data_IF_605070513769
#
_entry.id   IF_605070513769
#
_cell.length_a   1.000
_cell.length_b   1.000
_cell.length_c   1.000
_cell.angle_alpha   90.00
_cell.angle_beta   90.00
_cell.angle_gamma   90.00
#
_symmetry.space_group_name_H-M   'P 1'
#
loop_
_entity.id
_entity.type
_entity.pdbx_description
1 polymer ?
#
# COMPACT_ATOMS: atom_id res chain seq x y z
N UNK A 1 -3.14 -0.44 6.27
CA UNK A 1 -2.94 0.99 6.69
C UNK A 1 -3.37 1.09 8.28
N UNK A 2 -2.99 1.65 8.79
CA UNK A 2 -3.03 1.68 10.38
C UNK A 2 -2.74 2.93 11.04
N UNK A 3 -3.29 3.23 12.33
CA UNK A 3 -2.95 4.29 12.94
C UNK A 3 -1.22 4.65 12.79
N UNK A 4 -1.00 5.87 12.88
CA UNK A 4 0.41 6.27 13.00
C UNK A 4 0.34 7.52 14.02
N UNK A 5 1.11 7.24 15.13
CA UNK A 5 1.54 8.50 16.04
C UNK A 5 2.34 9.59 15.54
N UNK A 6 1.51 10.12 14.42
CA UNK A 6 2.00 11.31 13.97
C UNK A 6 2.39 12.21 14.60
N UNK A 7 2.37 12.30 15.98
CA UNK A 7 2.75 13.90 16.78
C UNK A 7 3.85 13.35 17.01
N UNK A 8 4.93 11.77 16.95
CA UNK A 8 6.35 11.49 16.97
C UNK A 8 6.81 11.97 15.70
N UNK A 9 6.76 12.81 14.91
CA UNK A 9 7.01 13.17 13.52
C UNK A 9 7.22 14.13 13.20
N UNK A 10 8.24 15.02 13.31
CA UNK A 10 8.28 16.53 12.34
C UNK A 10 7.56 16.40 11.32
N UNK A 11 7.78 15.27 10.34
CA UNK A 11 7.34 15.74 9.18
C UNK A 11 6.79 13.92 8.28
N UNK A 12 5.77 13.67 8.17
CA UNK A 12 5.48 12.22 7.15
C UNK A 12 5.36 12.84 5.72
N UNK A 13 5.50 12.08 4.78
CA UNK A 13 5.28 12.18 3.02
C UNK A 13 5.13 11.15 2.73
N UNK A 14 3.53 11.04 1.58
CA UNK A 14 3.36 10.17 0.92
C UNK A 14 2.73 10.22 0.03
N UNK A 15 3.11 9.40 -1.07
CA UNK A 15 2.25 9.62 -2.56
C UNK A 15 1.26 8.86 -2.44
N UNK A 16 0.26 9.74 -3.17
CA UNK A 16 -1.30 8.91 -3.17
C UNK A 16 -1.93 7.64 -3.44
N UNK A 17 -0.93 7.42 -4.73
CA UNK A 17 -0.71 5.86 -5.19
C UNK A 17 -0.95 4.54 -4.70
N UNK A 18 -2.37 4.15 -4.98
CA UNK A 18 -2.31 2.41 -4.30
C UNK A 18 -3.66 3.13 -3.21
N UNK A 19 -3.39 2.74 -1.71
CA UNK A 19 -4.25 3.18 -0.56
C UNK A 19 -4.93 4.33 -0.41
N UNK A 20 -4.00 5.36 -0.64
CA UNK A 20 -5.34 7.02 -0.97
C UNK A 20 -5.15 7.18 -2.16
N UNK A 21 -5.79 6.84 -3.06
CA UNK A 21 -5.91 7.27 -4.62
C UNK A 21 -4.84 7.37 -5.74
N UNK A 22 -4.98 8.14 -6.48
CA UNK A 22 -4.14 8.21 -8.36
C UNK A 22 -2.95 8.76 -7.85
N UNK A 23 -1.78 8.25 -9.09
CA UNK A 23 -0.54 8.87 -8.99
C UNK A 23 -0.32 10.40 -8.91
N UNK A 24 -0.05 10.89 -8.80
CA UNK A 24 0.74 12.52 -9.34
C UNK A 24 0.23 13.52 -7.85
N UNK A 25 -0.10 12.86 -6.85
CA UNK A 25 -0.62 13.58 -5.47
C UNK A 25 0.46 12.99 -4.55
N UNK A 26 1.07 14.01 -3.68
CA UNK A 26 1.52 13.80 -2.66
C UNK A 26 1.59 14.62 -1.62
N UNK A 27 1.12 13.46 -0.34
CA UNK A 27 0.00 14.28 1.00
C UNK A 27 1.75 14.37 1.93
N UNK A 28 1.76 15.87 2.26
CA UNK A 28 2.68 16.15 3.27
C UNK A 28 1.83 16.68 4.69
N UNK A 29 2.31 15.97 5.69
CA UNK A 29 1.74 16.55 6.57
C UNK A 29 3.36 16.83 7.46
N UNK A 30 3.38 18.13 8.10
CA UNK A 30 4.43 18.58 8.84
C UNK A 30 4.11 19.54 10.17
N UNK A 31 5.11 19.64 11.07
CA UNK A 31 5.18 20.16 12.25
C UNK A 31 5.47 22.13 12.05
N UNK A 32 4.66 22.70 12.42
CA UNK A 32 4.28 23.96 12.56
C UNK A 32 5.88 24.49 12.64
N UNK A 33 6.33 24.16 13.74
CA UNK A 33 7.44 24.84 14.31
C UNK A 33 9.03 23.85 13.47
N UNK A 34 8.50 22.86 12.49
CA UNK A 34 9.74 22.52 11.10
C UNK A 34 9.54 23.69 10.37
N UNK A 35 7.97 23.84 9.80
CA UNK A 35 7.96 25.31 9.08
C UNK A 35 8.06 26.84 9.02
N UNK A 36 8.29 26.90 10.16
CA UNK A 36 9.42 28.18 11.00
C UNK A 36 10.63 28.17 10.86
N UNK A 37 10.87 26.86 10.67
CA UNK A 37 12.77 26.41 10.72
C UNK A 37 13.03 26.33 9.45
N UNK A 38 12.01 26.59 7.72
CA UNK A 38 12.41 26.53 6.66
C UNK A 38 13.57 27.81 6.16
N UNK A 39 14.56 27.48 5.73
CA UNK A 39 15.02 29.10 5.10
C UNK A 39 14.81 29.63 4.42
N UNK A 40 15.32 31.06 4.20
CA UNK A 40 14.44 31.67 3.83
C UNK A 40 14.69 31.74 2.01
N UNK A 41 15.75 31.31 1.63
CA UNK A 41 16.60 31.48 0.58
C UNK A 41 15.86 30.18 -0.24
N UNK A 42 15.56 29.07 -0.27
CA UNK A 42 15.08 27.87 -1.08
C UNK A 42 14.23 28.54 -2.42
N UNK A 43 14.17 27.69 -3.58
CA UNK A 43 13.53 28.14 -4.38
C UNK A 43 12.14 27.75 -4.03
N UNK A 44 10.55 28.49 -4.58
CA UNK A 44 9.33 28.16 -3.97
C UNK A 44 9.12 26.63 -3.97
N UNK A 45 9.53 26.20 -4.44
CA UNK A 45 8.82 24.64 -5.22
C UNK A 45 9.82 23.86 -4.20
N UNK A 46 10.51 24.15 -3.48
CA UNK A 46 11.89 23.27 -2.46
C UNK A 46 11.13 23.83 -1.12
N UNK A 47 10.27 24.64 -0.82
CA UNK A 47 9.80 25.65 0.26
C UNK A 47 8.57 24.95 0.83
N UNK A 48 8.02 24.31 1.68
CA UNK A 48 6.84 23.45 2.69
C UNK A 48 6.57 24.76 3.11
N UNK A 49 7.17 25.91 3.59
CA UNK A 49 6.45 26.87 4.00
C UNK A 49 6.00 27.61 2.71
N UNK A 50 6.51 27.73 1.70
CA UNK A 50 5.36 28.51 0.38
C UNK A 50 4.30 27.90 0.32
N UNK A 51 4.44 26.95 0.38
CA UNK A 51 3.13 25.69 -0.20
C UNK A 51 1.76 25.70 0.85
N UNK A 52 2.67 25.95 2.08
CA UNK A 52 1.04 25.84 3.38
C UNK A 52 0.75 27.05 3.29
N UNK A 53 1.36 28.31 3.13
CA UNK A 53 1.01 30.06 2.85
C UNK A 53 0.11 29.99 2.23
N UNK A 54 0.39 28.96 0.61
CA UNK A 54 -0.28 29.25 -0.38
C UNK A 54 -1.29 28.02 -0.17
N UNK A 55 -1.54 27.79 0.70
CA UNK A 55 -2.96 26.87 0.99
C UNK A 55 -2.46 25.24 0.21
N UNK A 56 -1.64 25.05 -0.07
CA UNK A 56 -1.73 24.30 -1.43
C UNK A 56 -1.23 24.34 -2.54
N UNK A 57 -1.85 25.77 -2.86
CA UNK A 57 -2.43 26.13 -4.14
C UNK A 57 -1.24 27.13 -4.91
N UNK A 58 0.11 27.27 -4.16
CA UNK A 58 0.97 27.81 -4.66
C UNK A 58 0.88 27.99 -6.22
N UNK A 59 1.18 26.91 -7.15
CA UNK A 59 0.99 26.23 -8.13
C UNK A 59 -0.60 25.71 -8.75
N UNK A 60 -0.93 25.13 -9.83
CA UNK A 60 -2.15 24.75 -10.11
C UNK A 60 -2.12 23.70 -9.53
N UNK A 61 -3.16 23.13 -8.57
CA UNK A 61 -2.80 21.59 -7.52
C UNK A 61 -3.09 20.54 -8.78
N UNK A 62 -3.16 19.06 -8.53
CA UNK A 62 -3.91 18.28 -9.38
C UNK A 62 -5.50 17.90 -8.59
N UNK A 63 -6.21 18.83 -9.05
CA UNK A 63 -8.11 18.70 -8.50
C UNK A 63 -8.26 17.53 -8.80
N UNK A 64 -8.21 17.24 -9.53
CA UNK A 64 -8.92 15.66 -10.20
C UNK A 64 -8.06 14.57 -8.83
N UNK A 65 -6.88 14.19 -8.92
CA UNK A 65 -6.38 13.62 -7.78
C UNK A 65 -6.63 14.06 -6.58
N UNK A 66 -7.09 15.18 -5.90
CA UNK A 66 -7.15 15.38 -5.00
C UNK A 66 -8.63 15.59 -4.17
N UNK A 67 -9.68 15.14 -5.31
CA UNK A 67 -10.98 15.16 -5.25
C UNK A 67 -11.23 13.28 -5.51
N UNK A 68 -10.59 12.54 -5.65
CA UNK A 68 -10.60 11.33 -5.24
C UNK A 68 -9.59 10.53 -4.15
N UNK A 69 -8.77 11.93 -4.32
CA UNK A 69 -8.30 11.24 -2.36
C UNK A 69 -9.14 11.44 -1.57
N UNK A 70 -10.15 12.71 -1.26
CA UNK A 70 -11.21 13.02 -0.78
C UNK A 70 -12.30 11.62 -0.45
N UNK A 71 -12.96 11.51 -1.80
CA UNK A 71 -13.47 10.17 -1.65
C UNK A 71 -13.10 9.14 -1.13
N UNK A 72 -11.91 8.36 -1.37
CA UNK A 72 -11.10 7.15 -0.69
C UNK A 72 -11.07 7.52 0.50
N UNK A 73 -10.90 8.87 0.86
CA UNK A 73 -10.97 9.24 2.68
C UNK A 73 -11.91 8.88 3.55
N UNK A 74 -13.06 9.73 2.50
CA UNK A 74 -14.72 9.45 3.21
C UNK A 74 -14.69 8.10 3.13
N UNK A 75 -14.54 7.26 2.16
CA UNK A 75 -15.34 5.72 2.32
C UNK A 75 -14.79 5.08 3.15
N UNK A 76 -12.77 5.32 3.09
CA UNK A 76 -12.56 4.31 4.61
C UNK A 76 -12.84 5.62 6.24
N UNK A 77 -13.20 6.34 6.05
CA UNK A 77 -14.16 6.88 7.26
C UNK A 77 -15.12 5.92 7.34
N UNK A 78 -16.11 5.49 6.20
CA UNK A 78 -17.49 4.80 6.35
C UNK A 78 -17.31 3.41 6.53
N UNK A 79 -15.70 2.63 6.56
CA UNK A 79 -15.46 1.99 7.04
C UNK A 79 -15.10 0.88 8.31
N UNK A 80 -15.16 2.38 8.82
CA UNK A 80 -15.02 2.38 10.70
C UNK A 80 -13.13 2.69 11.08
N UNK A 81 -12.81 3.85 9.74
CA UNK A 81 -11.47 4.49 10.07
C UNK A 81 -10.55 3.01 10.21
N UNK A 82 -9.22 3.76 10.73
CA UNK A 82 -7.92 3.10 10.32
C UNK A 82 -7.80 1.85 10.85
N UNK A 83 -8.81 2.19 12.45
CA UNK A 83 -8.37 0.61 13.42
C UNK A 83 -9.24 -0.07 12.65
N UNK A 84 -10.68 -0.31 11.96
CA UNK A 84 -11.55 -1.20 11.17
C UNK A 84 -10.52 -2.08 9.94
N UNK A 85 -9.89 -0.78 9.23
CA UNK A 85 -9.06 -1.47 8.33
C UNK A 85 -7.79 -2.04 8.44
N UNK A 86 -7.17 -1.67 9.74
CA UNK A 86 -5.39 -2.14 10.39
C UNK A 86 -6.09 -3.92 10.56
N UNK A 87 -7.42 -3.83 10.98
CA UNK A 87 -7.87 -5.88 11.64
C UNK A 87 -8.19 -6.22 10.21
N UNK A 88 -8.91 -5.54 9.03
CA UNK A 88 -9.50 -6.07 8.28
C UNK A 88 -8.44 -6.68 7.32
N UNK A 89 -7.18 -5.90 7.00
CA UNK A 89 -5.80 -5.76 6.10
C UNK A 89 -5.20 -6.85 7.04
N UNK A 90 -5.01 -7.08 8.77
CA UNK A 90 -4.25 -8.44 9.33
C UNK A 90 -4.72 -9.70 8.82
N UNK A 91 -6.11 -9.15 9.09
CA UNK A 91 -6.89 -11.00 8.92
C UNK A 91 -6.67 -11.80 7.02
N UNK A 92 -6.64 -11.00 6.51
CA UNK A 92 -6.46 -11.18 4.75
C UNK A 92 -5.23 -11.78 5.43
N UNK A 93 -3.93 -10.77 5.30
CA UNK A 93 -2.72 -11.10 5.20
C UNK A 93 -2.42 -12.50 6.20
N UNK A 94 -2.74 -12.60 7.66
CA UNK A 94 -2.78 -13.83 8.13
C UNK A 94 -3.32 -15.28 7.37
N UNK A 95 -4.57 -14.73 7.07
CA UNK A 95 -5.15 -15.80 5.90
C UNK A 95 -4.29 -16.76 4.91
N UNK A 96 -4.03 -15.48 4.48
CA UNK A 96 -2.62 -15.52 3.11
C UNK A 96 -1.17 -16.14 3.25
N UNK A 97 -0.49 -15.94 4.71
CA UNK A 97 0.59 -16.09 5.26
C UNK A 97 0.22 -17.71 5.76
N UNK A 98 -0.75 -17.91 6.34
CA UNK A 98 -1.06 -19.15 6.89
C UNK A 98 -0.98 -20.42 5.77
N UNK A 99 -1.49 -19.98 4.49
CA UNK A 99 -1.37 -20.88 3.52
C UNK A 99 0.13 -20.86 3.03
N UNK A 100 0.93 -20.17 2.57
CA UNK A 100 1.91 -19.95 2.66
C UNK A 100 3.28 -20.74 3.35
N UNK A 101 2.38 -20.75 4.83
CA UNK A 101 3.61 -21.37 5.99
C UNK A 101 3.14 -22.96 5.92
N UNK A 102 2.09 -23.69 5.64
CA UNK A 102 1.41 -24.51 5.99
C UNK A 102 2.27 -25.60 5.07
N UNK A 103 2.63 -25.73 4.20
CA UNK A 103 3.04 -27.11 3.71
C UNK A 103 4.45 -26.94 3.43
N UNK A 104 5.72 -25.89 3.29
CA UNK A 104 7.11 -25.75 2.88
C UNK A 104 6.52 -25.48 1.13
N UNK A 105 5.64 -26.04 0.54
CA UNK A 105 5.80 -25.57 -0.88
C UNK A 105 5.91 -24.39 -1.20
N UNK A 106 5.32 -23.61 -1.01
CA UNK A 106 5.24 -22.31 -0.81
C UNK A 106 6.37 -21.76 0.36
N UNK A 107 7.02 -20.55 -0.52
CA UNK A 107 7.93 -19.62 0.72
C UNK A 107 7.91 -18.62 1.06
N UNK A 108 7.82 -18.00 2.39
CA UNK A 108 7.48 -16.59 2.33
C UNK A 108 9.21 -15.94 2.25
N UNK A 109 9.25 -15.14 1.52
CA UNK A 109 10.67 -14.17 1.10
C UNK A 109 10.76 -13.15 2.52
N UNK A 110 10.38 -12.56 3.24
CA UNK A 110 10.14 -11.72 4.15
C UNK A 110 10.52 -12.43 5.49
N UNK A 111 11.27 -12.01 6.48
CA UNK A 111 10.79 -12.76 8.05
C UNK A 111 9.74 -12.60 8.47
N UNK A 112 9.43 -13.36 9.33
CA UNK A 112 8.02 -12.92 9.97
C UNK A 112 7.61 -11.79 10.32
N UNK A 113 8.20 -11.46 11.21
CA UNK A 113 8.74 -9.78 11.64
C UNK A 113 8.20 -8.94 10.76
N UNK A 114 8.84 -9.27 9.78
CA UNK A 114 8.70 -7.89 8.70
C UNK A 114 8.12 -7.97 7.49
N UNK A 115 6.92 -9.71 7.57
CA UNK A 115 6.01 -9.06 7.26
C UNK A 115 4.92 -8.16 6.39
N UNK A 116 4.72 -7.73 5.33
CA UNK A 116 3.74 -6.82 4.83
C UNK A 116 2.46 -7.59 4.67
N UNK A 117 0.92 -6.29 5.59
CA UNK A 117 -0.14 -6.61 5.39
C UNK A 117 -0.38 -6.25 4.04
N UNK A 118 -0.10 -5.60 3.27
CA UNK A 118 -0.47 -5.01 2.13
C UNK A 118 0.75 -6.01 0.48
N UNK A 119 1.55 -6.07 0.69
CA UNK A 119 2.12 -6.96 -0.33
C UNK A 119 2.77 -8.07 0.18
N UNK A 120 1.98 -9.15 0.06
CA UNK A 120 2.26 -10.50 0.40
C UNK A 120 3.23 -11.28 -0.60
N UNK A 121 4.64 -11.57 -0.38
CA UNK A 121 5.57 -11.93 -1.16
C UNK A 121 6.04 -13.43 -1.19
N UNK A 122 6.18 -14.39 -1.95
CA UNK A 122 6.29 -15.72 -1.96
C UNK A 122 7.20 -16.19 -2.83
N UNK A 123 8.00 -17.40 -2.74
CA UNK A 123 7.85 -18.05 -4.51
C UNK A 123 7.49 -20.01 -3.78
N UNK A 124 7.40 -20.43 -5.26
CA UNK A 124 7.61 -21.66 -5.23
C UNK A 124 8.85 -22.02 -5.36
N UNK A 125 9.19 -23.65 -5.59
CA UNK A 125 10.45 -24.63 -5.15
C UNK A 125 11.37 -23.68 -6.10
N UNK A 126 11.12 -23.42 -7.62
CA UNK A 126 11.63 -22.92 -8.85
C UNK A 126 10.90 -21.78 -9.31
N UNK A 127 11.49 -21.04 -10.17
CA UNK A 127 11.48 -19.72 -11.11
C UNK A 127 10.27 -19.94 -11.97
N UNK A 128 10.52 -21.57 -12.38
CA UNK A 128 9.34 -21.69 -13.70
C UNK A 128 7.93 -22.07 -13.12
N UNK A 129 7.88 -22.62 -11.73
CA UNK A 129 6.78 -22.54 -11.13
C UNK A 129 5.92 -21.80 -11.27
N UNK A 130 6.73 -20.35 -10.37
CA UNK A 130 6.50 -19.16 -10.02
C UNK A 130 6.24 -18.52 -11.32
N UNK A 131 6.38 -18.90 -12.81
CA UNK A 131 5.91 -17.81 -13.73
C UNK A 131 4.67 -18.90 -14.26
N UNK A 132 4.89 -20.32 -13.78
CA UNK A 132 3.56 -20.76 -14.46
C UNK A 132 2.31 -20.94 -13.21
N UNK A 133 2.30 -20.45 -12.21
CA UNK A 133 1.54 -19.86 -10.75
C UNK A 133 0.97 -18.93 -11.27
N UNK A 134 1.77 -17.96 -12.00
CA UNK A 134 1.39 -16.80 -12.17
C UNK A 134 0.63 -16.35 -13.20
N UNK A 135 0.60 -17.58 -14.45
CA UNK A 135 -0.10 -17.61 -15.24
C UNK A 135 -1.36 -18.27 -15.40
N UNK A 136 -1.41 -19.63 -14.61
CA UNK A 136 -2.49 -20.21 -14.60
C UNK A 136 -3.22 -19.61 -13.61
N UNK A 137 -2.97 -18.72 -12.33
CA UNK A 137 -4.03 -17.96 -11.87
C UNK A 137 -4.51 -16.91 -12.72
N UNK A 138 -3.78 -16.31 -13.47
CA UNK A 138 -4.27 -15.45 -14.33
C UNK A 138 -5.39 -16.14 -15.25
N UNK A 139 -5.29 -17.34 -15.68
CA UNK A 139 -6.50 -18.06 -16.38
C UNK A 139 -8.28 -18.23 -15.06
N UNK A 140 -8.04 -18.51 -14.08
CA UNK A 140 -9.01 -18.13 -12.97
C UNK A 140 -9.02 -17.05 -12.65
N UNK A 141 -8.68 -15.98 -13.35
CA UNK A 141 -9.39 -14.47 -12.87
C UNK A 141 -8.75 -14.06 -11.92
N UNK A 142 -7.47 -14.68 -10.88
CA UNK A 142 -6.50 -13.88 -10.16
C UNK A 142 -5.44 -13.45 -10.93
N UNK A 143 -5.63 -12.50 -11.52
CA UNK A 143 -4.68 -11.29 -12.20
C UNK A 143 -3.51 -10.63 -10.95
N UNK A 144 -2.29 -10.33 -11.92
CA UNK A 144 -1.29 -9.60 -11.33
C UNK A 144 -0.56 -10.04 -10.65
N UNK A 145 -0.43 -11.10 -9.95
CA UNK A 145 0.25 -12.36 -8.75
C UNK A 145 2.16 -12.02 -9.26
N UNK A 146 2.27 -11.94 -10.72
CA UNK A 146 3.68 -12.13 -10.89
C UNK A 146 4.74 -11.25 -9.96
N UNK A 147 5.87 -11.64 -9.15
CA UNK A 147 6.50 -10.67 -8.72
C UNK A 147 7.12 -9.30 -9.09
N UNK A 148 7.25 -8.37 -8.74
CA UNK A 148 8.94 -7.52 -8.95
C UNK A 148 9.42 -7.64 -10.00
N UNK A 149 9.65 -7.20 -10.83
CA UNK A 149 10.80 -7.75 -12.54
C UNK A 149 12.04 -7.84 -11.92
N UNK A 150 12.49 -6.93 -10.90
CA UNK A 150 13.62 -6.95 -10.36
C UNK A 150 13.80 -8.10 -8.82
N UNK A 151 12.71 -8.48 -8.94
CA UNK A 151 12.84 -9.51 -7.67
C UNK A 151 12.45 -10.82 -8.17
N UNK A 152 11.60 -10.72 -9.17
CA UNK A 152 11.19 -11.84 -9.39
C UNK A 152 10.19 -12.44 -8.57
N UNK A 153 9.51 -14.01 -8.32
CA UNK A 153 8.59 -14.71 -7.67
C UNK A 153 7.42 -14.05 -7.76
N UNK A 154 6.62 -14.26 -6.22
CA UNK A 154 5.22 -13.87 -6.86
C UNK A 154 4.85 -13.12 -6.16
N UNK A 155 3.59 -12.13 -5.86
CA UNK A 155 3.14 -11.04 -5.12
C UNK A 155 2.25 -10.67 -5.10
N UNK A 156 1.20 -11.06 -3.99
CA UNK A 156 -0.30 -10.68 -3.93
C UNK A 156 -0.32 -9.18 -3.38
N UNK A 157 -1.09 -8.61 -4.16
CA UNK A 157 -0.82 -6.86 -3.52
C UNK A 157 -2.88 -6.87 -3.28
N UNK A 158 -2.57 -7.09 -2.01
CA UNK A 158 -4.12 -7.31 -1.09
C UNK A 158 -4.49 -5.75 -0.73
N UNK A 159 -4.15 -4.79 -1.14
CA UNK A 159 -4.75 -3.32 -0.65
C UNK A 159 -6.53 -3.05 0.16
N UNK A 160 -5.97 -2.23 0.59
CA UNK A 160 -7.52 -2.08 1.38
C UNK A 160 -9.00 -1.93 1.04
N UNK A 161 -8.96 -2.11 -0.78
CA UNK A 161 -10.21 -2.43 -1.23
C UNK A 161 -10.03 -3.71 -2.00
N UNK A 162 -8.97 -5.16 -1.27
CA UNK A 162 -9.43 -6.10 -1.60
C UNK A 162 -10.44 -6.59 -0.98
N UNK A 163 -11.28 -7.25 -1.77
CA UNK A 163 -12.17 -8.27 -1.11
C UNK A 163 -11.69 -9.57 -0.02
N UNK A 164 -12.63 -9.77 0.59
CA UNK A 164 -12.28 -11.31 1.37
C UNK A 164 -12.28 -12.61 0.62
N UNK A 165 -13.15 -11.88 -0.15
CA UNK A 165 -13.91 -12.93 -1.47
C UNK A 165 -12.23 -13.38 -2.33
N UNK A 166 -11.18 -12.75 -2.52
CA UNK A 166 -10.72 -12.60 -3.77
C UNK A 166 -9.05 -13.06 -2.75
N UNK A 167 -8.94 -12.80 -1.63
CA UNK A 167 -7.80 -13.58 -0.71
C UNK A 167 -8.30 -14.97 -0.52
N UNK A 168 -9.60 -15.40 -0.47
CA UNK A 168 -10.44 -16.84 -0.51
C UNK A 168 -9.85 -17.74 -1.17
N UNK A 169 -10.29 -16.92 -2.70
CA UNK A 169 -10.22 -18.00 -3.45
C UNK A 169 -8.58 -18.02 -4.22
N UNK A 170 -8.00 -17.16 -3.77
CA UNK A 170 -6.15 -17.17 -4.13
C UNK A 170 -5.86 -18.40 -3.23
N UNK A 171 -6.31 -18.56 -2.02
CA UNK A 171 -6.14 -19.36 -1.10
C UNK A 171 -6.29 -21.07 -1.43
N UNK A 172 -7.63 -20.73 -1.67
CA UNK A 172 -8.32 -22.00 -2.09
C UNK A 172 -7.60 -22.62 -3.75
N UNK A 173 -6.93 -21.86 -4.72
CA UNK A 173 -5.85 -22.40 -5.79
C UNK A 173 -4.33 -22.54 -5.56
N UNK A 174 -4.29 -21.91 -4.18
CA UNK A 174 -2.83 -22.54 -3.69
C UNK A 174 -2.88 -24.09 -3.15
N UNK A 175 -4.15 -24.52 -2.95
CA UNK A 175 -4.06 -25.63 -2.30
C UNK A 175 -4.83 -27.14 -3.16
N UNK A 176 -5.05 -26.63 -4.72
CA UNK A 176 -4.83 -27.43 -5.61
C UNK A 176 -3.36 -27.98 -6.06
#
# INVERSE_FOLDING_TARGET
SRPVPVERFGLIYAGAQKNLGPAGLTVVIVDEALLARSPGALPSMLSYRVLADGGSRYNPPPVFAIYLLGLVLKWLTAQGGLEAMAAHNDRQAARLYAEIDRTGFYRGVAERESRSRMNVTFRLPTTDLDGRFARETAEFGLDGLAGHRSVGGLRASIYNAMPDAGVAALVEFMRE
#
